data_IF_275604240898
#
_entry.id   IF_275604240898
#
_cell.length_a   1.000
_cell.length_b   1.000
_cell.length_c   1.000
_cell.angle_alpha   90.00
_cell.angle_beta   90.00
_cell.angle_gamma   90.00
#
_symmetry.space_group_name_H-M   'P 1'
#
loop_
_entity.id
_entity.type
_entity.pdbx_description
1 polymer ?
#
# COMPACT_ATOMS: atom_id res chain seq x y z
N UNK A 1 8.36 18.16 1.23
CA UNK A 1 7.00 17.64 0.71
C UNK A 1 7.13 17.44 -0.77
N UNK A 2 7.40 15.47 -1.10
CA UNK A 2 7.50 15.40 -2.06
C UNK A 2 6.01 14.59 -2.87
N UNK A 3 5.76 13.93 -3.86
CA UNK A 3 4.62 13.08 -4.28
C UNK A 3 4.96 11.70 -3.47
N UNK A 4 6.07 11.28 -3.70
CA UNK A 4 6.40 10.00 -2.97
C UNK A 4 5.56 9.89 -1.79
N UNK A 5 5.64 10.94 -0.72
CA UNK A 5 5.53 10.87 1.08
C UNK A 5 4.00 10.68 0.99
N UNK A 6 3.22 11.24 -0.33
CA UNK A 6 1.94 11.13 -0.52
C UNK A 6 1.26 9.79 -0.89
N UNK A 7 1.79 9.11 -2.00
CA UNK A 7 1.77 7.67 -1.81
C UNK A 7 2.48 7.21 -1.35
N UNK A 8 2.73 7.06 -0.44
CA UNK A 8 3.78 6.12 1.04
C UNK A 8 2.45 6.25 1.97
N UNK A 9 1.72 7.47 2.28
CA UNK A 9 0.29 7.67 3.31
C UNK A 9 -1.23 6.69 2.45
N UNK A 10 -0.76 7.38 0.83
CA UNK A 10 -1.89 6.59 0.42
C UNK A 10 -1.68 4.95 -0.09
N UNK A 11 -0.44 4.52 0.21
CA UNK A 11 -0.62 2.86 0.90
C UNK A 11 -0.87 2.74 2.05
N UNK A 12 -0.45 3.49 3.36
CA UNK A 12 -1.25 3.07 4.52
C UNK A 12 -2.61 3.23 4.48
N UNK A 13 -3.26 4.03 4.19
CA UNK A 13 -4.53 4.41 4.17
C UNK A 13 -5.43 2.85 3.26
N UNK A 14 -4.99 2.36 2.09
CA UNK A 14 -5.05 1.36 1.43
C UNK A 14 -5.12 0.15 1.79
N UNK A 15 -4.11 0.03 2.63
CA UNK A 15 -3.68 -1.29 4.11
C UNK A 15 -4.83 -1.31 4.67
N UNK A 16 -5.53 -0.41 5.36
CA UNK A 16 -5.93 -0.03 6.61
C UNK A 16 -7.88 -0.05 5.90
N UNK A 17 -7.72 -0.03 4.79
CA UNK A 17 -9.01 0.14 4.46
C UNK A 17 -9.12 -1.63 3.88
N UNK A 18 -8.21 -2.42 3.41
CA UNK A 18 -8.15 -3.74 3.03
C UNK A 18 -8.24 -4.41 4.37
N UNK A 19 -7.56 -4.09 5.31
CA UNK A 19 -6.87 -5.08 6.75
C UNK A 19 -8.04 -4.98 7.96
N UNK A 20 -8.44 -3.60 7.83
CA UNK A 20 -8.93 -3.21 9.74
C UNK A 20 -7.84 -2.74 10.46
N UNK A 21 -6.74 -2.95 10.37
CA UNK A 21 -5.64 -2.84 10.78
C UNK A 21 -4.45 -1.86 10.34
N UNK A 22 -3.50 -1.04 10.70
CA UNK A 22 -2.81 -0.35 10.74
C UNK A 22 -0.88 -1.16 10.21
N UNK A 23 -0.75 -0.79 8.88
CA UNK A 23 0.62 -1.71 8.28
C UNK A 23 1.65 -2.07 9.28
N UNK A 24 1.97 -1.17 10.15
CA UNK A 24 3.17 -1.32 11.23
C UNK A 24 2.79 -1.04 12.59
N UNK A 25 1.33 -1.14 13.27
CA UNK A 25 1.14 -1.39 14.09
C UNK A 25 1.88 -2.02 15.33
N UNK A 26 2.69 -1.54 16.44
CA UNK A 26 3.55 -1.94 17.41
C UNK A 26 3.03 -1.21 18.47
N UNK A 27 2.71 -1.99 19.71
CA UNK A 27 2.67 -0.81 21.48
C UNK A 27 4.26 -0.56 21.51
N UNK A 28 5.40 -0.49 20.73
CA UNK A 28 6.16 0.23 20.91
C UNK A 28 6.73 0.79 19.56
N UNK A 29 6.97 2.72 19.78
CA UNK A 29 7.14 3.61 18.98
C UNK A 29 8.48 3.52 17.99
N UNK A 30 9.77 3.08 18.94
CA UNK A 30 10.73 2.22 17.98
C UNK A 30 10.75 0.64 17.41
N UNK A 31 9.48 0.45 17.59
CA UNK A 31 9.56 -1.29 17.07
C UNK A 31 8.50 -0.42 15.74
N UNK A 32 7.42 0.26 15.93
CA UNK A 32 7.20 1.11 15.01
C UNK A 32 7.87 1.33 13.70
N UNK A 33 8.33 1.89 14.07
CA UNK A 33 9.69 3.09 13.07
C UNK A 33 10.66 1.96 12.50
N UNK A 34 11.25 0.81 13.26
CA UNK A 34 12.19 -0.63 12.49
C UNK A 34 10.94 -1.18 11.57
N UNK A 35 10.19 -1.14 12.01
CA UNK A 35 9.28 -1.74 10.63
C UNK A 35 9.07 -0.56 9.72
N UNK A 36 8.73 0.36 9.83
CA UNK A 36 8.62 1.21 8.78
C UNK A 36 10.03 1.29 7.73
N UNK A 37 10.81 1.05 8.26
CA UNK A 37 12.37 1.20 7.72
C UNK A 37 12.32 0.06 6.98
N UNK A 38 12.50 -0.61 7.88
CA UNK A 38 12.54 -2.62 6.97
C UNK A 38 11.43 -2.49 6.14
N UNK A 39 10.17 -1.97 6.03
CA UNK A 39 9.13 -2.22 4.56
C UNK A 39 8.51 -3.49 4.76
N UNK A 40 8.71 -3.72 6.01
CA UNK A 40 7.78 -5.43 6.37
C UNK A 40 6.46 -5.50 6.49
N UNK A 41 5.85 -5.32 5.55
CA UNK A 41 4.20 -5.29 5.90
C UNK A 41 3.85 -6.77 5.60
N UNK A 42 3.03 -7.13 6.41
CA UNK A 42 2.56 -8.61 6.13
C UNK A 42 0.70 -8.45 5.31
N UNK A 43 0.71 -9.09 4.42
CA UNK A 43 -0.70 -9.10 3.08
C UNK A 43 -1.15 -10.69 3.71
N UNK A 44 -2.26 -10.90 4.10
CA UNK A 44 -2.58 -12.49 4.57
C UNK A 44 -3.20 -12.48 2.85
N UNK A 45 -3.30 -14.29 2.53
CA UNK A 45 -3.92 -14.61 1.10
C UNK A 45 -4.84 -14.40 0.88
N UNK A 46 -6.02 -14.07 1.30
CA UNK A 46 -7.02 -13.45 1.29
C UNK A 46 -7.23 -12.13 0.14
N UNK A 47 -6.52 -11.45 0.20
CA UNK A 47 -5.92 -10.06 -0.65
C UNK A 47 -5.96 -10.34 -2.03
N UNK A 48 -6.68 -9.81 -3.03
CA UNK A 48 -6.30 -9.72 -4.16
C UNK A 48 -4.91 -9.79 -4.88
N UNK A 49 -4.12 -10.22 -5.72
CA UNK A 49 -3.09 -9.82 -5.73
C UNK A 49 -2.43 -8.42 -6.15
N UNK A 50 -3.35 -7.88 -7.10
CA UNK A 50 -3.29 -6.33 -7.73
C UNK A 50 -3.39 -5.76 -6.55
N UNK A 51 -4.18 -6.27 -5.06
CA UNK A 51 -4.15 -5.18 -4.35
C UNK A 51 -2.81 -5.27 -3.63
N UNK A 52 -2.20 -6.61 -3.50
CA UNK A 52 -0.94 -6.66 -2.48
C UNK A 52 0.24 -5.82 -3.39
N UNK A 53 -0.06 -6.31 -4.45
CA UNK A 53 1.01 -5.36 -5.46
C UNK A 53 1.11 -4.28 -5.43
N UNK A 54 0.24 -3.53 -5.64
CA UNK A 54 -0.30 -1.78 -5.16
C UNK A 54 0.05 -1.43 -3.65
N UNK A 55 -0.77 -2.17 -2.88
CA UNK A 55 0.17 -1.82 -1.33
C UNK A 55 1.61 -1.82 -1.42
N UNK A 56 2.17 -2.68 -1.62
CA UNK A 56 4.11 -3.26 -1.28
C UNK A 56 4.50 -2.15 -1.95
N UNK A 57 4.10 -2.36 -3.32
CA UNK A 57 4.54 -0.87 -4.21
C UNK A 57 4.65 0.24 -3.78
N UNK A 58 3.47 0.82 -2.67
CA UNK A 58 3.32 2.17 -2.62
C UNK A 58 4.64 1.76 -0.79
N UNK A 59 4.64 1.04 -0.28
CA UNK A 59 5.05 1.24 1.16
C UNK A 59 6.35 0.55 1.16
N UNK A 60 7.09 0.55 -0.33
CA UNK A 60 8.27 0.95 -0.54
C UNK A 60 9.31 1.66 0.40
N UNK A 61 10.49 0.99 1.05
CA UNK A 61 11.30 2.05 2.23
C UNK A 61 12.02 2.92 0.97
N UNK A 62 12.01 2.33 -0.04
CA UNK A 62 12.94 3.41 -0.82
C UNK A 62 12.05 4.44 -1.29
N UNK A 63 11.67 5.86 -1.71
CA UNK A 63 11.10 6.45 -2.13
C UNK A 63 11.36 6.67 -3.80
N UNK A 64 12.54 6.58 -4.01
CA UNK A 64 13.07 6.43 -5.72
C UNK A 64 12.14 5.43 -6.20
N UNK A 65 12.27 3.67 -5.72
CA UNK A 65 11.09 2.96 -6.56
C UNK A 65 9.81 3.01 -6.04
N UNK A 66 8.80 3.66 -5.59
CA UNK A 66 7.68 4.07 -5.23
C UNK A 66 7.14 4.52 -6.77
N UNK A 67 6.10 3.90 -7.14
CA UNK A 67 5.73 4.26 -8.86
C UNK A 67 5.19 6.21 -8.56
N UNK A 68 5.02 6.62 -9.81
CA UNK A 68 4.43 8.04 -9.90
C UNK A 68 2.67 7.44 -9.72
N UNK A 69 2.51 8.74 -9.38
CA UNK A 69 0.87 8.86 -9.56
C UNK A 69 0.56 8.95 -10.74
N UNK A 70 1.17 8.81 -12.12
CA UNK A 70 0.54 8.68 -13.30
C UNK A 70 0.45 6.74 -13.23
N UNK A 71 1.42 6.35 -13.14
CA UNK A 71 1.82 4.75 -13.29
C UNK A 71 0.43 4.42 -12.09
N UNK A 72 0.50 4.54 -10.97
CA UNK A 72 -0.34 4.32 -9.91
C UNK A 72 -1.82 4.33 -10.78
N UNK A 73 -2.12 5.22 -11.44
CA UNK A 73 -3.52 5.22 -11.88
C UNK A 73 -3.68 4.34 -13.24
N UNK A 74 -2.63 4.05 -13.67
CA UNK A 74 -2.83 2.85 -14.78
C UNK A 74 -2.66 1.57 -14.27
N UNK A 75 -2.65 1.24 -12.82
CA UNK A 75 -2.21 -0.41 -12.07
C UNK A 75 -3.38 -1.07 -12.52
N UNK A 76 -3.20 -2.24 -12.77
CA UNK A 76 -4.52 -3.30 -12.65
C UNK A 76 -5.33 -3.51 -11.88
N UNK A 77 -5.12 -3.08 -10.32
CA UNK A 77 -5.91 -2.67 -9.47
C UNK A 77 -7.06 -1.74 -9.49
N UNK A 78 -6.79 -0.50 -10.04
CA UNK A 78 -7.98 0.70 -10.54
C UNK A 78 -8.70 0.12 -12.12
N UNK A 79 -8.17 -0.80 -12.74
CA UNK A 79 -8.84 -1.15 -13.94
C UNK A 79 -9.79 -2.28 -13.81
N UNK A 80 -9.84 -3.35 -12.76
CA UNK A 80 -10.58 -4.06 -12.52
C UNK A 80 -12.15 -3.63 -11.63
N UNK A 81 -12.15 -2.50 -11.43
CA UNK A 81 -13.18 -2.17 -10.29
C UNK A 81 -14.38 -1.79 -10.85
N UNK A 82 -14.29 -1.78 -12.91
CA UNK A 82 -15.74 -1.23 -13.32
C UNK A 82 -16.46 -2.31 -14.02
N UNK A 83 -16.05 -3.69 -13.87
CA UNK A 83 -16.30 -4.90 -14.70
C UNK A 83 -17.92 -5.66 -13.80
N UNK A 84 -17.88 -5.77 -12.73
CA UNK A 84 -18.83 -6.30 -11.64
C UNK A 84 -20.26 -5.84 -11.27
N UNK A 85 -20.59 -5.02 -11.98
CA UNK A 85 -21.81 -4.69 -11.82
C UNK A 85 -22.97 -4.71 -13.17
N UNK A 86 -22.65 -5.73 -13.34
CA UNK A 86 -23.27 -6.30 -14.54
C UNK A 86 -24.17 -8.03 -14.30
N UNK A 87 -24.92 -8.10 -13.24
CA UNK A 87 -25.95 -9.06 -12.85
C UNK A 87 -27.27 -8.43 -12.96
#
# INVERSE_FOLDING_TARGET
>A
YTQAVDLWALGCVAYELLMGRSPFYSPDPAMTYQSIMAGSVTIPEDVSTDAADLILSLLDPSPSSRPSLSSLHSHPFFRCSVSCLSL
#
